data_IF_101750627007
#
_entry.id   IF_101750627007
#
_cell.length_a   1.000
_cell.length_b   1.000
_cell.length_c   1.000
_cell.angle_alpha   90.00
_cell.angle_beta   90.00
_cell.angle_gamma   90.00
#
_symmetry.space_group_name_H-M   'P 1'
#
loop_
_entity.id
_entity.type
_entity.pdbx_description
1 polymer ?
#
# COMPACT_ATOMS: atom_id res chain seq x y z
N UNK A 1 10.69 -3.69 -16.63
CA UNK A 1 10.56 -3.73 -15.91
C UNK A 1 11.42 -2.92 -14.69
N UNK A 2 11.18 -1.70 -14.07
CA UNK A 2 12.31 -1.48 -13.06
C UNK A 2 12.04 -0.81 -11.88
N UNK A 3 12.62 -1.82 -10.92
CA UNK A 3 12.18 -1.28 -9.51
C UNK A 3 13.28 -0.46 -8.63
N UNK A 4 12.71 0.42 -8.08
CA UNK A 4 13.20 1.41 -7.19
C UNK A 4 13.59 0.88 -5.96
N UNK A 5 14.97 0.87 -4.92
CA UNK A 5 15.75 0.74 -3.81
C UNK A 5 15.00 2.24 -3.21
N UNK A 6 14.25 1.98 -2.06
CA UNK A 6 14.57 3.10 -0.84
C UNK A 6 14.81 2.77 -0.17
N UNK A 7 16.12 3.15 0.69
CA UNK A 7 16.71 2.56 1.89
C UNK A 7 15.48 3.50 3.30
N UNK A 8 14.70 2.74 3.50
CA UNK A 8 14.04 3.56 5.15
C UNK A 8 14.75 2.42 6.30
N UNK A 9 15.78 2.87 6.86
CA UNK A 9 15.60 2.49 8.57
C UNK A 9 15.69 0.70 8.50
N UNK A 10 17.54 0.46 7.87
CA UNK A 10 17.23 -0.58 8.27
C UNK A 10 16.00 -2.09 7.21
N UNK A 11 15.57 -1.35 6.54
CA UNK A 11 14.42 -1.95 5.42
C UNK A 11 14.65 -1.55 4.23
N UNK A 12 14.98 -2.75 3.48
CA UNK A 12 15.14 -2.59 1.77
C UNK A 12 13.80 -2.92 0.92
N UNK A 13 13.63 -1.83 0.61
CA UNK A 13 12.12 -1.91 0.18
C UNK A 13 12.20 -1.77 -1.50
N UNK A 14 11.76 -2.75 -2.31
CA UNK A 14 11.92 -3.15 -4.19
C UNK A 14 10.49 -2.93 -4.43
N UNK A 15 9.52 -2.16 -4.94
CA UNK A 15 8.56 -1.46 -5.95
C UNK A 15 8.77 -1.77 -7.09
N UNK A 16 7.59 -2.86 -7.46
CA UNK A 16 7.54 -3.00 -8.79
C UNK A 16 6.91 -1.16 -9.59
N UNK A 17 7.36 -1.28 -10.69
CA UNK A 17 6.09 -0.26 -11.68
C UNK A 17 4.51 -0.55 -11.12
N UNK A 18 3.61 0.12 -11.66
CA UNK A 18 2.26 0.17 -11.79
C UNK A 18 2.08 -1.24 -12.52
N UNK A 19 0.97 -1.97 -12.60
CA UNK A 19 0.70 -2.72 -13.06
C UNK A 19 -0.50 -2.89 -13.46
N UNK A 20 -1.03 -2.55 -15.11
CA UNK A 20 -2.11 -2.44 -15.30
C UNK A 20 -2.77 -3.59 -15.98
N UNK A 21 -3.69 -4.14 -15.38
CA UNK A 21 -4.41 -5.15 -15.15
C UNK A 21 -5.33 -5.36 -16.80
N UNK A 22 -5.48 -6.52 -17.66
CA UNK A 22 -6.45 -6.23 -18.36
C UNK A 22 -8.24 -6.47 -17.98
N UNK A 23 -9.00 -5.91 -18.44
CA UNK A 23 -10.42 -5.80 -18.02
C UNK A 23 -11.19 -7.26 -17.93
N UNK A 24 -11.78 -7.97 -17.00
CA UNK A 24 -12.11 -9.68 -16.76
C UNK A 24 -13.27 -9.27 -17.65
N UNK A 25 -14.46 -10.57 -17.85
CA UNK A 25 -15.54 -10.26 -18.54
C UNK A 25 -16.23 -10.70 -17.13
N UNK A 26 -17.80 -10.88 -17.17
CA UNK A 26 -18.55 -11.04 -16.80
C UNK A 26 -18.54 -12.39 -15.65
N UNK A 27 -18.21 -12.71 -14.58
CA UNK A 27 -18.44 -13.92 -14.01
C UNK A 27 -17.08 -14.46 -13.96
N UNK A 28 -15.73 -14.28 -14.88
CA UNK A 28 -14.59 -14.19 -14.48
C UNK A 28 -13.97 -13.83 -13.36
N UNK A 29 -12.84 -15.09 -13.55
CA UNK A 29 -11.66 -15.04 -12.39
C UNK A 29 -10.31 -14.90 -12.87
N UNK A 30 -9.40 -13.72 -12.30
CA UNK A 30 -8.42 -13.52 -12.64
C UNK A 30 -7.06 -14.32 -11.95
N UNK A 31 -6.41 -15.02 -11.94
CA UNK A 31 -5.12 -15.12 -11.00
C UNK A 31 -4.18 -15.01 -11.74
N UNK A 32 -3.10 -14.40 -10.85
CA UNK A 32 -1.53 -14.40 -11.40
C UNK A 32 -0.56 -14.86 -10.47
N UNK A 33 0.33 -15.62 -10.93
CA UNK A 33 1.77 -16.23 -10.08
C UNK A 33 3.20 -15.00 -10.62
N UNK A 34 3.46 -15.15 -9.32
CA UNK A 34 4.77 -13.83 -9.84
C UNK A 34 6.06 -15.50 -8.47
N UNK A 35 7.20 -14.91 -9.18
CA UNK A 35 8.29 -15.91 -8.47
C UNK A 35 9.69 -14.65 -8.08
N UNK A 36 9.88 -14.31 -7.34
CA UNK A 36 11.27 -13.21 -6.73
C UNK A 36 12.48 -14.04 -6.47
N UNK A 37 13.53 -13.52 -6.23
CA UNK A 37 14.44 -13.91 -6.40
C UNK A 37 15.25 -13.30 -4.98
N UNK A 38 14.63 -14.25 -3.72
CA UNK A 38 15.07 -13.35 -2.69
C UNK A 38 16.84 -14.32 -2.10
N UNK A 39 17.64 -13.28 -2.67
CA UNK A 39 19.66 -13.83 -2.29
C UNK A 39 19.72 -12.88 -1.15
N UNK A 40 18.62 -12.90 0.28
CA UNK A 40 19.22 -12.33 1.26
C UNK A 40 20.85 -12.47 2.24
N UNK A 41 21.46 -11.99 2.05
CA UNK A 41 22.54 -12.53 2.79
C UNK A 41 22.75 -12.11 4.37
N UNK A 42 22.56 -13.73 5.25
CA UNK A 42 22.37 -13.19 6.85
C UNK A 42 23.20 -11.97 7.21
N UNK A 43 22.50 -11.41 7.61
CA UNK A 43 22.93 -9.58 8.13
C UNK A 43 23.82 -9.46 8.75
N UNK A 44 24.56 -10.29 9.09
CA UNK A 44 26.22 -10.61 9.57
C UNK A 44 26.79 -11.58 9.04
N UNK A 45 25.80 -12.94 8.90
CA UNK A 45 26.73 -14.04 7.80
C UNK A 45 27.51 -15.01 8.76
N UNK A 46 27.52 -14.86 10.32
CA UNK A 46 28.19 -16.19 11.29
C UNK A 46 27.63 -17.28 10.91
N UNK A 47 26.62 -17.41 9.92
CA UNK A 47 25.73 -18.79 10.44
C UNK A 47 25.83 -19.48 12.32
N UNK A 48 25.06 -18.60 12.96
CA UNK A 48 24.29 -18.85 14.19
C UNK A 48 23.08 -19.34 14.29
N UNK A 49 22.43 -19.37 12.81
CA UNK A 49 21.01 -19.57 13.09
C UNK A 49 20.08 -18.70 13.90
N UNK A 50 20.66 -17.56 14.17
CA UNK A 50 20.12 -16.45 15.09
C UNK A 50 19.67 -14.99 14.32
N UNK A 51 18.51 -14.63 14.08
CA UNK A 51 18.10 -13.47 13.20
C UNK A 51 18.34 -13.82 11.73
N UNK A 52 18.11 -14.46 10.98
CA UNK A 52 17.88 -14.75 9.54
C UNK A 52 17.08 -14.03 8.56
N UNK A 53 17.38 -13.32 7.81
CA UNK A 53 16.64 -12.43 7.04
C UNK A 53 15.09 -12.23 6.64
N UNK A 54 14.50 -11.85 6.92
CA UNK A 54 12.84 -12.10 6.61
C UNK A 54 12.59 -10.92 4.96
N UNK A 55 11.87 -11.57 4.33
CA UNK A 55 11.45 -10.26 3.92
C UNK A 55 9.68 -10.73 3.58
N UNK A 56 9.25 -9.83 3.54
CA UNK A 56 7.56 -9.76 3.36
C UNK A 56 6.78 -9.63 2.32
N UNK A 57 5.95 -9.79 1.61
CA UNK A 57 5.56 -8.97 0.14
C UNK A 57 4.22 -8.61 0.37
N UNK A 58 3.94 -7.54 -0.34
CA UNK A 58 2.25 -6.59 -0.07
C UNK A 58 2.00 -6.46 -1.00
N UNK A 59 0.99 -7.05 -1.75
CA UNK A 59 -0.24 -6.67 -2.89
C UNK A 59 -0.74 -5.37 -2.71
N UNK A 60 -0.72 -4.04 -3.19
CA UNK A 60 -1.50 -2.82 -3.58
C UNK A 60 -2.82 -2.75 -4.52
N UNK A 61 -3.42 -2.42 -4.47
CA UNK A 61 -4.27 -2.05 -5.35
C UNK A 61 -4.58 -0.60 -5.38
N UNK A 62 -4.38 -0.17 -6.45
CA UNK A 62 -3.94 1.68 -6.28
C UNK A 62 -6.31 2.10 -6.74
N UNK A 63 -6.24 1.07 -7.24
CA UNK A 63 -7.83 1.41 -7.93
C UNK A 63 -8.38 1.64 -6.29
N UNK A 64 -8.31 0.97 -5.43
CA UNK A 64 -8.91 1.20 -4.01
C UNK A 64 -8.68 2.01 -3.14
N UNK A 65 -9.27 3.15 -3.65
CA UNK A 65 -9.35 4.64 -2.79
C UNK A 65 -10.17 4.67 -1.95
N UNK A 66 -10.04 4.53 -0.62
CA UNK A 66 -10.72 4.91 0.64
C UNK A 66 -11.21 6.44 1.02
N UNK A 67 -10.76 7.62 0.27
CA UNK A 67 -10.95 9.12 0.81
C UNK A 67 -12.51 9.22 -0.33
N UNK A 68 -13.38 9.30 0.44
CA UNK A 68 -14.58 10.23 -0.13
C UNK A 68 -15.22 11.23 0.46
N UNK A 69 -16.35 11.99 -0.05
CA UNK A 69 -16.99 12.93 0.75
C UNK A 69 -18.38 12.42 1.22
N UNK A 70 -18.44 12.35 2.44
CA UNK A 70 -19.69 11.82 2.98
C UNK A 70 -20.14 12.78 4.23
N UNK A 71 -21.40 12.49 5.01
CA UNK A 71 -22.17 13.22 6.10
C UNK A 71 -21.51 12.30 6.99
N UNK A 72 -21.11 11.47 7.16
CA UNK A 72 -20.72 11.15 8.49
C UNK A 72 -19.76 11.96 9.54
N UNK A 73 -20.06 11.80 10.97
CA UNK A 73 -19.53 13.09 11.90
C UNK A 73 -19.37 14.30 11.59
N UNK A 74 -20.92 14.47 9.99
CA UNK A 74 -20.43 15.99 9.89
C UNK A 74 -20.90 17.21 11.01
N UNK A 75 -20.38 18.11 10.75
CA UNK A 75 -21.28 19.14 11.25
C UNK A 75 -22.13 20.05 10.66
N UNK A 76 -21.82 19.89 9.23
CA UNK A 76 -22.42 21.35 8.27
C UNK A 76 -22.23 20.85 6.83
N UNK A 77 -22.82 20.06 6.29
CA UNK A 77 -22.73 19.41 4.99
C UNK A 77 -21.47 17.83 4.56
N UNK A 78 -20.64 17.69 3.91
CA UNK A 78 -20.46 16.68 3.79
C UNK A 78 -18.55 16.41 4.03
N UNK A 79 -18.13 16.23 4.92
CA UNK A 79 -16.89 15.72 5.54
C UNK A 79 -15.76 15.09 4.56
N UNK A 80 -14.79 15.64 4.02
CA UNK A 80 -13.81 14.83 3.51
C UNK A 80 -13.64 13.76 4.27
N UNK A 81 -12.88 12.46 4.27
CA UNK A 81 -12.49 11.52 5.37
C UNK A 81 -11.94 10.11 4.56
N UNK A 82 -11.08 9.90 5.15
CA UNK A 82 -10.61 7.80 4.76
C UNK A 82 -11.13 6.95 5.36
N UNK A 83 -11.77 6.01 4.68
CA UNK A 83 -12.52 5.14 5.77
C UNK A 83 -13.05 4.21 4.90
N UNK A 84 -13.97 3.24 5.32
CA UNK A 84 -15.24 2.60 5.25
C UNK A 84 -16.38 3.02 5.70
N UNK A 85 -17.30 3.50 5.11
CA UNK A 85 -18.83 4.08 5.23
C UNK A 85 -19.61 2.35 5.82
N UNK A 86 -19.46 1.37 5.47
CA UNK A 86 -20.02 0.39 5.72
C UNK A 86 -19.38 -0.18 7.50
N UNK A 87 -18.17 0.19 7.26
CA UNK A 87 -17.82 -0.30 9.27
C UNK A 87 -17.79 1.24 9.76
N UNK A 88 -17.68 2.55 9.35
CA UNK A 88 -18.13 3.41 10.09
C UNK A 88 -16.41 3.60 10.67
N UNK A 89 -15.42 3.16 9.53
CA UNK A 89 -13.69 3.02 10.45
C UNK A 89 -13.14 2.74 9.54
N UNK A 90 -11.73 1.94 9.87
CA UNK A 90 -11.13 1.42 9.49
C UNK A 90 -10.53 -0.09 9.01
N UNK A 91 -10.37 -0.45 7.85
CA UNK A 91 -10.23 -1.19 7.91
C UNK A 91 -8.55 -2.28 8.02
N UNK A 92 -8.09 -3.51 8.18
CA UNK A 92 -6.79 -3.69 7.92
C UNK A 92 -6.54 -3.61 6.57
N UNK A 93 -6.48 -2.11 6.38
CA UNK A 93 -6.02 -1.82 4.65
C UNK A 93 -4.74 -1.14 4.85
N UNK A 94 -3.97 -0.89 3.63
CA UNK A 94 -2.93 0.42 3.43
C UNK A 94 -3.14 1.78 3.87
N UNK A 95 -2.30 2.16 4.40
CA UNK A 95 -2.54 3.18 4.75
C UNK A 95 -2.38 4.24 3.58
N UNK A 96 -3.45 5.49 3.89
CA UNK A 96 -3.17 6.11 2.08
C UNK A 96 -3.18 8.00 3.04
N UNK A 97 -2.39 8.38 2.56
CA UNK A 97 -2.22 10.11 2.50
C UNK A 97 -2.89 11.06 1.80
N UNK A 98 -3.47 11.79 1.67
CA UNK A 98 -4.12 13.01 1.03
C UNK A 98 -2.66 13.69 0.77
N UNK A 99 -1.95 13.69 0.20
CA UNK A 99 -1.22 14.49 -0.81
C UNK A 99 -1.66 15.50 -0.95
N UNK A 100 -1.61 17.06 -0.71
CA UNK A 100 -2.63 18.28 -1.25
C UNK A 100 -1.23 19.29 -1.48
N UNK A 101 -1.15 20.34 -2.55
CA UNK A 101 -0.65 21.48 -2.23
C UNK A 101 -0.69 22.35 -1.05
N UNK A 102 0.37 22.96 -0.57
CA UNK A 102 0.33 23.37 0.93
C UNK A 102 -0.71 24.55 0.43
N UNK A 103 -1.59 24.72 1.57
CA UNK A 103 -2.73 25.61 2.02
C UNK A 103 -2.14 26.95 2.57
N UNK A 104 -2.43 27.92 2.37
CA UNK A 104 -2.18 28.92 3.42
C UNK A 104 -3.73 29.08 4.23
N UNK A 105 -3.78 29.28 6.18
CA UNK A 105 -4.17 29.29 6.35
C UNK A 105 -4.64 30.61 7.21
N UNK A 106 -5.44 31.63 6.78
CA UNK A 106 -5.59 32.71 6.73
C UNK A 106 -4.20 33.94 6.17
N UNK A 107 -4.70 35.12 6.08
CA UNK A 107 -3.89 36.15 6.33
C UNK A 107 -2.49 36.59 7.21
#
# INVERSE_FOLDING_TARGET
>A
MSFSLLSSQGSYNLYSPDLVLPSIGDGETMSFGFWIRADMPDSDGDGDDNLEDYYSLSILDLSSNVWHSSNFNSYNGANFWCGDEEVSGYMDGWIQYLDTPSISVGD
#
